data_IF_127176513330
#
_entry.id   IF_127176513330
#
_cell.length_a   1.000
_cell.length_b   1.000
_cell.length_c   1.000
_cell.angle_alpha   90.00
_cell.angle_beta   90.00
_cell.angle_gamma   90.00
#
_symmetry.space_group_name_H-M   'P 1'
#
loop_
_entity.id
_entity.type
_entity.pdbx_description
1 polymer ?
#
# COMPACT_ATOMS: atom_id res chain seq x y z
N UNK A 1 17.29 -7.61 7.77
CA UNK A 1 16.28 -7.59 9.15
C UNK A 1 16.52 -9.05 9.54
N UNK A 2 16.65 -8.61 11.12
CA UNK A 2 16.88 -10.45 11.64
C UNK A 2 15.52 -10.79 12.04
N UNK A 3 14.91 -12.01 11.45
CA UNK A 3 13.54 -12.44 11.87
C UNK A 3 14.01 -13.21 13.63
N UNK A 4 12.95 -12.94 14.26
CA UNK A 4 13.35 -14.03 15.65
C UNK A 4 12.73 -15.54 15.04
N UNK A 5 13.90 -16.56 15.87
CA UNK A 5 13.64 -17.56 15.65
C UNK A 5 12.54 -18.55 15.26
N UNK A 6 11.22 -17.73 16.29
CA UNK A 6 9.70 -18.51 15.93
C UNK A 6 9.26 -17.51 15.03
N UNK A 7 9.63 -17.35 14.26
CA UNK A 7 8.74 -16.39 13.28
C UNK A 7 7.87 -16.37 12.95
N UNK A 8 7.64 -17.79 11.83
CA UNK A 8 7.09 -18.40 11.20
C UNK A 8 5.37 -18.92 12.12
N UNK A 9 5.78 -19.24 13.86
CA UNK A 9 4.31 -19.16 14.32
C UNK A 9 3.82 -17.71 15.18
N UNK A 10 4.00 -16.83 14.98
CA UNK A 10 3.48 -15.76 14.83
C UNK A 10 2.06 -15.89 14.01
N UNK A 11 1.65 -14.89 15.08
CA UNK A 11 0.50 -14.74 14.35
C UNK A 11 0.41 -13.62 13.22
N UNK A 12 -0.61 -13.11 12.33
CA UNK A 12 -0.31 -12.55 11.44
C UNK A 12 0.01 -10.90 11.60
N UNK A 13 -1.01 -10.76 12.72
CA UNK A 13 -0.92 -9.34 13.99
C UNK A 13 0.66 -9.24 14.37
N UNK A 14 1.45 -10.00 15.03
CA UNK A 14 1.88 -10.20 15.54
C UNK A 14 3.57 -10.11 14.59
N UNK A 15 3.58 -10.85 13.22
CA UNK A 15 4.77 -10.46 12.25
C UNK A 15 4.50 -9.06 11.81
N UNK A 16 3.31 -8.29 11.27
CA UNK A 16 3.30 -6.87 11.13
C UNK A 16 3.72 -5.50 12.45
N UNK A 17 3.30 -6.32 13.71
CA UNK A 17 4.07 -5.52 14.79
C UNK A 17 5.71 -5.70 14.93
N UNK A 18 5.91 -6.53 14.22
CA UNK A 18 7.63 -7.05 14.30
C UNK A 18 8.05 -6.39 13.23
N UNK A 19 7.11 -6.41 12.28
CA UNK A 19 7.83 -5.48 10.78
C UNK A 19 8.15 -4.30 11.10
N UNK A 20 7.25 -3.76 11.65
CA UNK A 20 7.04 -2.25 11.80
C UNK A 20 7.00 -1.68 13.36
N UNK A 21 7.76 -1.93 14.33
CA UNK A 21 7.89 -1.71 15.49
C UNK A 21 7.20 -0.28 15.91
N UNK A 22 6.76 0.55 15.12
CA UNK A 22 6.18 1.45 15.72
C UNK A 22 4.68 1.38 15.71
N UNK A 23 4.54 0.35 15.37
CA UNK A 23 2.67 -0.36 15.87
C UNK A 23 2.74 -0.96 16.72
N UNK A 24 3.89 -1.61 17.50
CA UNK A 24 3.56 -2.51 18.50
C UNK A 24 3.25 -1.95 19.65
N UNK A 25 2.24 -2.92 20.66
CA UNK A 25 1.57 -2.31 21.49
C UNK A 25 -0.19 -2.38 20.62
N UNK A 26 -0.28 -2.01 19.11
CA UNK A 26 -1.64 -1.43 18.99
C UNK A 26 -1.77 -0.11 18.57
N UNK A 27 -0.51 0.36 18.50
CA UNK A 27 -0.16 1.90 18.50
C UNK A 27 -0.74 2.50 17.19
N UNK A 28 -1.84 3.62 17.38
CA UNK A 28 -1.65 4.16 15.64
C UNK A 28 -2.25 3.49 14.80
N UNK A 29 -2.42 2.01 14.48
CA UNK A 29 -3.16 1.27 14.02
C UNK A 29 -4.69 0.53 14.53
N UNK A 30 -5.43 0.08 13.61
CA UNK A 30 -6.47 -1.49 13.95
C UNK A 30 -6.15 -2.08 12.80
N UNK A 31 -6.54 -2.99 12.71
CA UNK A 31 -6.93 -4.42 11.78
C UNK A 31 -7.99 -4.11 11.09
N UNK A 32 -8.14 -4.21 10.13
CA UNK A 32 -9.91 -3.93 8.75
C UNK A 32 -9.96 -5.29 8.41
N UNK A 33 -9.15 -6.16 8.17
CA UNK A 33 -9.40 -7.69 8.00
C UNK A 33 -8.77 -8.48 8.62
N UNK A 34 -9.68 -10.12 7.83
CA UNK A 34 -8.33 -11.15 8.31
C UNK A 34 -7.17 -11.16 7.13
N UNK A 35 -6.27 -11.88 7.84
CA UNK A 35 -5.18 -12.12 6.57
C UNK A 35 -5.80 -12.66 5.47
N UNK A 36 -5.64 -12.41 3.95
CA UNK A 36 -5.76 -12.91 2.84
C UNK A 36 -4.48 -13.04 1.86
N UNK A 37 -4.30 -13.53 0.98
CA UNK A 37 -3.27 -13.22 -0.25
C UNK A 37 -4.30 -13.32 -1.66
N UNK A 38 -5.50 -12.63 -1.74
CA UNK A 38 -6.17 -12.75 -2.32
C UNK A 38 -6.28 -11.34 -3.30
N UNK A 39 -5.73 -9.95 -2.59
CA UNK A 39 -5.02 -8.95 -3.21
C UNK A 39 -3.63 -8.35 -2.71
N UNK A 40 -3.33 -7.51 -3.35
CA UNK A 40 -2.37 -7.02 -2.78
C UNK A 40 -1.93 -5.47 -2.51
N UNK A 41 -0.94 -4.82 -1.81
CA UNK A 41 -1.42 -3.44 -1.83
C UNK A 41 -0.84 -2.66 -2.62
N UNK A 42 -1.21 -3.27 -4.06
CA UNK A 42 -1.13 -1.84 -4.86
C UNK A 42 -2.46 -2.41 -5.39
N UNK A 43 -3.03 -3.47 -5.61
CA UNK A 43 -4.31 -3.41 -5.80
C UNK A 43 -5.35 -2.94 -4.73
N UNK A 44 -5.20 -3.20 -3.60
CA UNK A 44 -5.90 -2.73 -2.25
C UNK A 44 -5.59 -1.12 -2.36
N UNK A 45 -4.62 -0.70 -3.11
CA UNK A 45 -4.92 0.86 -3.38
C UNK A 45 -5.36 1.81 -3.99
N UNK A 46 -5.81 0.74 -5.35
CA UNK A 46 -6.22 1.19 -6.28
C UNK A 46 -8.02 1.26 -6.00
N UNK A 47 -8.10 0.32 -4.77
CA UNK A 47 -9.65 0.22 -4.30
C UNK A 47 -10.00 -0.94 -5.17
N UNK A 48 -9.43 -1.96 -5.29
CA UNK A 48 -10.08 -3.66 -6.06
C UNK A 48 -9.02 -4.36 -4.89
N UNK A 49 -10.69 -5.06 -4.13
CA UNK A 49 -9.70 -6.44 -3.29
C UNK A 49 -10.51 -8.25 -3.79
N UNK A 50 -10.55 -8.22 -5.83
CA UNK A 50 -10.90 -8.82 -6.35
C UNK A 50 -9.24 -9.96 -6.70
N UNK A 51 -8.72 -9.41 -6.79
CA UNK A 51 -7.26 -9.97 -7.47
C UNK A 51 -6.23 -9.05 -6.74
N UNK A 52 -4.90 -9.99 -7.27
CA UNK A 52 -3.66 -9.01 -7.41
C UNK A 52 -3.16 -8.62 -8.37
N UNK A 53 -2.57 -7.16 -8.52
CA UNK A 53 -1.61 -7.10 -9.46
C UNK A 53 -0.51 -7.03 -9.41
N UNK A 54 0.23 -7.68 -10.51
CA UNK A 54 1.22 -7.60 -10.66
C UNK A 54 2.00 -7.87 -11.92
N UNK A 55 2.98 -7.08 -12.62
CA UNK A 55 3.62 -7.31 -14.25
C UNK A 55 4.10 -8.03 -14.66
N UNK A 56 4.65 -9.32 -13.53
CA UNK A 56 4.88 -10.55 -13.50
C UNK A 56 4.06 -11.81 -14.35
N UNK A 57 4.15 -11.68 -16.03
CA UNK A 57 3.27 -12.75 -16.65
C UNK A 57 3.93 -13.93 -16.48
N UNK A 58 4.56 -14.31 -15.17
CA UNK A 58 4.38 -16.29 -14.99
C UNK A 58 3.65 -16.50 -13.81
N UNK A 59 3.10 -15.18 -13.28
CA UNK A 59 2.44 -15.15 -12.05
C UNK A 59 0.68 -15.53 -12.43
N UNK A 60 0.23 -16.99 -11.91
CA UNK A 60 -0.88 -17.04 -12.49
C UNK A 60 -1.52 -16.65 -11.50
N UNK A 61 -2.87 -16.25 -11.77
CA UNK A 61 -3.56 -15.45 -11.09
C UNK A 61 -3.70 -13.96 -10.50
N UNK A 62 -2.65 -13.36 -11.24
CA UNK A 62 -2.18 -12.32 -11.25
C UNK A 62 -2.89 -10.84 -12.72
N UNK A 63 -3.21 -10.07 -12.14
CA UNK A 63 -3.79 -8.90 -13.31
C UNK A 63 -2.68 -7.64 -13.52
N UNK A 64 -2.81 -7.52 -14.49
CA UNK A 64 -1.81 -6.24 -14.89
C UNK A 64 -3.04 -5.45 -15.98
N UNK A 65 -2.70 -4.53 -15.91
CA UNK A 65 -3.87 -3.61 -16.88
C UNK A 65 -3.14 -3.17 -18.14
N UNK A 66 -3.94 -3.86 -19.10
CA UNK A 66 -3.87 -4.14 -20.98
C UNK A 66 -3.04 -2.84 -21.11
N UNK A 67 -1.80 -2.24 -21.62
CA UNK A 67 -1.22 -1.77 -22.04
C UNK A 67 -0.48 -0.35 -20.98
N UNK A 68 -0.25 -0.87 -20.33
CA UNK A 68 0.84 -0.75 -19.31
C UNK A 68 2.19 -1.37 -19.48
N UNK A 69 3.31 -0.76 -19.52
CA UNK A 69 4.20 -1.90 -19.51
C UNK A 69 4.38 -2.64 -18.22
N UNK A 70 4.99 -3.97 -18.36
CA UNK A 70 5.25 -4.96 -17.42
C UNK A 70 6.76 -4.56 -16.86
N UNK A 71 6.44 -3.32 -16.36
CA UNK A 71 7.75 -3.23 -15.00
C UNK A 71 7.42 -2.73 -14.09
N UNK A 72 8.13 -2.91 -12.96
CA UNK A 72 8.25 -2.29 -11.20
C UNK A 72 8.81 -1.21 -11.53
N UNK A 73 8.79 -0.23 -11.85
CA UNK A 73 9.35 1.22 -11.33
C UNK A 73 8.31 2.21 -11.43
N UNK A 74 8.60 3.28 -11.06
CA UNK A 74 7.56 4.93 -10.37
C UNK A 74 7.29 5.31 -11.47
N UNK A 75 8.18 5.23 -12.51
CA UNK A 75 7.19 6.06 -13.72
C UNK A 75 5.44 5.06 -14.39
N UNK A 76 6.12 3.45 -14.36
CA UNK A 76 5.70 2.70 -14.75
C UNK A 76 4.22 2.43 -13.90
N UNK A 77 4.28 2.85 -12.60
CA UNK A 77 3.08 2.77 -11.29
C UNK A 77 2.54 4.11 -11.65
N UNK A 78 2.99 5.03 -11.81
CA UNK A 78 2.47 6.02 -12.18
C UNK A 78 1.11 5.97 -13.41
N UNK A 79 2.32 5.69 -14.28
CA UNK A 79 0.92 5.40 -15.79
C UNK A 79 -0.38 4.60 -14.99
N UNK A 80 -0.01 3.18 -14.32
CA UNK A 80 -0.71 2.27 -14.15
C UNK A 80 -2.05 3.28 -12.90
N UNK A 81 -1.54 3.89 -12.32
CA UNK A 81 -2.01 4.68 -11.26
C UNK A 81 -3.34 5.75 -12.40
N UNK A 82 -2.70 6.25 -13.82
CA UNK A 82 -3.56 6.77 -14.41
C UNK A 82 -4.21 6.57 -14.88
N UNK A 83 -4.44 5.11 -14.99
CA UNK A 83 -5.40 4.10 -15.97
C UNK A 83 -6.92 4.03 -14.97
N UNK A 84 -6.61 4.27 -13.28
CA UNK A 84 -7.61 4.33 -12.54
C UNK A 84 -8.05 6.18 -12.01
N UNK A 85 -7.49 6.88 -12.94
CA UNK A 85 -7.91 8.38 -13.01
C UNK A 85 -7.29 8.67 -12.11
N UNK A 86 -5.49 8.39 -11.19
CA UNK A 86 -4.92 8.86 -10.26
C UNK A 86 -3.87 10.09 -11.03
N UNK A 87 -4.14 11.57 -10.85
CA UNK A 87 -2.90 12.45 -11.03
C UNK A 87 -2.04 12.19 -9.90
N UNK A 88 -0.50 12.38 -10.31
CA UNK A 88 0.45 12.90 -9.63
C UNK A 88 0.29 14.34 -8.62
N UNK A 89 0.13 14.66 -7.72
CA UNK A 89 0.09 15.97 -7.00
C UNK A 89 1.29 16.65 -6.04
N UNK A 90 2.22 15.92 -6.27
CA UNK A 90 2.89 16.60 -5.43
C UNK A 90 3.57 15.81 -4.19
N UNK A 91 4.14 16.07 -2.92
CA UNK A 91 4.28 15.46 -1.53
C UNK A 91 3.23 15.91 -0.76
N UNK A 92 1.91 16.55 -0.81
CA UNK A 92 1.19 17.11 -0.64
C UNK A 92 -0.04 15.37 0.05
N UNK A 93 0.16 14.96 1.20
CA UNK A 93 -1.36 13.72 1.76
C UNK A 93 -1.71 14.44 3.03
N UNK A 94 -1.94 15.77 3.04
CA UNK A 94 -3.34 16.40 3.52
C UNK A 94 -4.18 15.95 2.80
N UNK A 95 -5.43 15.77 4.05
CA UNK A 95 -7.26 15.88 3.45
C UNK A 95 -7.80 16.72 2.21
N UNK A 96 -8.02 16.87 1.18
CA UNK A 96 -8.58 17.24 0.35
C UNK A 96 -10.01 17.06 -0.04
N UNK A 97 -10.72 17.42 0.26
CA UNK A 97 -12.30 18.04 0.13
C UNK A 97 -12.48 17.47 -1.49
N UNK A 98 -13.60 16.59 -1.49
CA UNK A 98 -13.21 15.97 -2.89
C UNK A 98 -12.93 14.74 -4.00
N UNK A 99 -11.37 14.65 -2.95
CA UNK A 99 -10.58 13.75 -3.89
C UNK A 99 -10.15 12.31 -2.51
N UNK A 100 -9.71 11.45 -2.90
CA UNK A 100 -9.19 10.70 -2.49
C UNK A 100 -7.64 10.26 -2.95
N UNK A 101 -6.73 10.25 -1.73
CA UNK A 101 -5.07 9.97 -2.29
C UNK A 101 -4.50 8.66 -2.05
N UNK A 102 -3.26 8.70 -2.94
CA UNK A 102 -2.39 7.68 -2.35
C UNK A 102 -0.89 8.19 -2.34
N UNK A 103 -0.11 7.38 -1.65
CA UNK A 103 1.17 7.54 -1.55
C UNK A 103 2.10 6.10 -1.67
N UNK A 104 2.86 6.52 -2.71
CA UNK A 104 4.44 5.51 -2.76
C UNK A 104 5.09 5.54 -1.85
N UNK A 105 5.36 4.48 -0.76
CA UNK A 105 6.60 4.12 -0.40
C UNK A 105 7.63 3.54 -1.37
N UNK A 106 8.96 3.81 -1.01
CA UNK A 106 10.04 3.62 -1.76
C UNK A 106 11.49 3.68 -0.90
N UNK A 107 12.18 2.56 -1.91
CA UNK A 107 13.39 2.32 -0.78
C UNK A 107 14.14 3.50 -1.30
N UNK A 108 15.87 3.40 -0.68
CA UNK A 108 16.47 4.08 -0.71
C UNK A 108 17.34 4.20 -2.50
N UNK A 109 16.79 3.39 -3.58
CA UNK A 109 16.80 3.32 -4.76
C UNK A 109 15.66 4.09 -5.39
N UNK A 110 14.67 4.51 -4.99
CA UNK A 110 13.73 4.83 -5.52
C UNK A 110 12.50 4.05 -6.25
N UNK A 111 13.00 3.14 -5.64
CA UNK A 111 11.92 1.61 -6.26
C UNK A 111 11.00 1.54 -5.26
N UNK A 112 9.43 1.23 -5.90
CA UNK A 112 8.28 1.50 -4.85
C UNK A 112 8.26 0.60 -4.27
N UNK A 113 7.99 0.40 -3.32
CA UNK A 113 7.30 -0.96 -2.44
C UNK A 113 6.16 -1.19 -1.82
N UNK A 114 5.63 -0.15 -1.53
CA UNK A 114 4.05 0.08 -0.97
C UNK A 114 3.33 1.23 -1.23
N UNK A 115 2.32 0.74 -1.09
CA UNK A 115 1.39 1.85 -1.39
C UNK A 115 -0.39 2.28 -0.39
N UNK A 116 0.22 3.19 -0.03
CA UNK A 116 -1.50 3.53 0.84
C UNK A 116 -2.26 4.48 0.29
N UNK A 117 -3.36 4.24 0.64
CA UNK A 117 -4.75 5.06 0.19
C UNK A 117 -5.22 5.64 1.44
N UNK A 118 -5.36 6.99 0.98
CA UNK A 118 -6.28 7.50 2.71
C UNK A 118 -7.71 7.54 2.49
N UNK A 119 -8.18 7.44 4.04
CA UNK A 119 -9.45 7.71 3.87
C UNK A 119 -10.63 8.81 3.76
N UNK A 120 -11.33 8.70 4.16
CA UNK A 120 -12.38 9.91 4.31
C UNK A 120 -11.96 10.71 5.57
N UNK A 121 -11.66 10.25 6.91
CA UNK A 121 -11.26 10.45 8.12
C UNK A 121 -10.07 10.97 8.08
N UNK A 122 -9.39 11.44 7.31
CA UNK A 122 -7.59 11.22 7.18
C UNK A 122 -6.07 10.23 7.07
N UNK A 123 -7.09 9.08 7.86
CA UNK A 123 -6.77 8.19 8.20
C UNK A 123 -5.71 7.51 7.16
N UNK A 124 -5.11 6.32 6.97
CA UNK A 124 -4.89 5.74 5.93
C UNK A 124 -5.37 4.14 5.93
N UNK A 125 -5.07 3.83 4.67
CA UNK A 125 -5.33 1.80 4.60
C UNK A 125 -3.90 1.17 4.02
N UNK A 126 -4.22 0.54 4.41
CA UNK A 126 -2.94 -0.53 3.93
C UNK A 126 -2.67 -2.05 3.70
N UNK A 127 -2.71 -2.78 2.66
CA UNK A 127 -2.71 -4.20 2.79
C UNK A 127 -1.35 -4.54 3.19
N UNK A 128 -1.18 -5.10 4.21
CA UNK A 128 0.69 -5.33 4.87
C UNK A 128 0.79 -7.02 4.24
N UNK A 129 0.97 -6.87 3.01
CA UNK A 129 2.17 -8.11 2.74
C UNK A 129 0.72 -9.03 2.09
N UNK A 130 1.07 -10.74 2.98
CA UNK A 130 0.37 -11.35 2.77
C UNK A 130 -0.69 -11.24 3.90
N UNK A 131 -0.62 -10.18 5.15
CA UNK A 131 -1.39 -10.06 6.36
C UNK A 131 -2.68 -9.55 6.20
N UNK A 132 -2.80 -8.80 6.85
CA UNK A 132 -4.24 -7.83 7.58
C UNK A 132 -4.68 -6.62 6.67
N UNK A 133 -5.22 -6.10 6.17
CA UNK A 133 -5.87 -4.65 6.06
C UNK A 133 -5.41 -3.74 7.29
N UNK A 134 -5.15 -3.16 7.23
CA UNK A 134 -5.19 -2.02 8.51
C UNK A 134 -5.25 -0.51 8.16
N UNK A 135 -6.33 -0.47 9.38
CA UNK A 135 -5.76 1.52 9.17
C UNK A 135 -5.25 2.21 10.19
N UNK A 136 -4.44 2.93 9.42
CA UNK A 136 -3.48 3.92 10.38
C UNK A 136 -3.62 5.04 10.37
N UNK A 137 -3.16 5.94 11.13
CA UNK A 137 -3.12 7.51 11.64
C UNK A 137 -2.17 8.46 10.65
N UNK A 138 -1.17 7.88 10.47
CA UNK A 138 0.01 8.29 10.02
C UNK A 138 0.58 7.26 8.87
N UNK A 139 1.56 8.21 8.16
CA UNK A 139 2.36 7.79 6.74
C UNK A 139 3.41 6.85 7.47
N UNK A 140 4.02 7.44 8.39
CA UNK A 140 5.14 7.76 9.37
C UNK A 140 5.15 6.20 10.15
N UNK A 141 3.89 5.82 10.29
CA UNK A 141 4.01 4.21 11.47
C UNK A 141 4.64 3.30 10.24
N UNK A 142 4.59 3.05 9.19
CA UNK A 142 5.37 2.08 8.14
C UNK A 142 6.46 2.15 7.60
N UNK A 143 7.29 3.51 7.81
CA UNK A 143 8.38 3.58 7.58
C UNK A 143 9.16 2.65 8.33
N UNK A 144 10.18 1.67 7.31
CA UNK A 144 10.86 0.99 7.54
C UNK A 144 11.55 0.16 6.68
N UNK A 145 12.41 -1.12 7.07
CA UNK A 145 13.78 -2.09 6.42
C UNK A 145 13.23 -2.30 4.99
N UNK A 146 11.59 -2.68 5.42
CA UNK A 146 10.22 -3.57 4.28
C UNK A 146 9.96 -2.31 3.27
N UNK A 147 9.69 -1.35 3.91
CA UNK A 147 8.73 -0.23 2.95
C UNK A 147 9.62 1.06 2.63
N UNK A 148 10.27 1.22 3.26
CA UNK A 148 11.32 2.33 2.98
C UNK A 148 10.27 3.64 3.41
N UNK A 149 10.07 4.65 2.48
CA UNK A 149 9.59 5.86 2.86
C UNK A 149 8.65 5.99 2.26
N UNK A 150 8.12 7.10 2.90
CA UNK A 150 6.53 7.40 2.05
C UNK A 150 7.36 8.73 0.90
N UNK A 151 6.73 9.00 -0.13
CA UNK A 151 6.94 10.08 -1.32
C UNK A 151 6.16 10.27 -1.79
N UNK A 152 6.32 9.94 -3.02
CA UNK A 152 5.22 10.92 -3.90
C UNK A 152 3.69 11.06 -3.74
N UNK A 153 3.01 11.62 -3.86
CA UNK A 153 1.36 11.81 -3.29
C UNK A 153 0.54 11.80 -4.88
N UNK A 154 0.22 11.01 -5.15
CA UNK A 154 -1.20 10.81 -6.82
C UNK A 154 -2.54 11.53 -5.92
N UNK A 155 -3.47 11.77 -6.92
CA UNK A 155 -4.87 11.58 -6.13
C UNK A 155 -5.87 11.70 -7.40
N UNK A 156 -7.23 11.59 -7.00
CA UNK A 156 -8.15 11.51 -8.10
C UNK A 156 -9.91 11.70 -7.22
N UNK A 157 -10.52 12.35 -7.94
CA UNK A 157 -12.05 12.86 -7.62
C UNK A 157 -12.67 11.73 -7.26
N UNK A 158 -13.20 11.59 -6.20
CA UNK A 158 -14.32 10.88 -5.96
C UNK A 158 -15.36 10.48 -6.14
N UNK A 159 -15.95 9.38 -6.61
CA UNK A 159 -16.54 8.99 -7.65
C UNK A 159 -18.62 9.74 -6.48
N UNK A 160 -19.67 10.37 -7.20
CA UNK A 160 -20.45 10.70 -7.28
C UNK A 160 -20.69 11.40 -6.09
N UNK A 161 -19.71 12.59 -6.04
CA UNK A 161 -19.46 13.32 -5.32
C UNK A 161 -20.07 15.07 -6.17
#
# INVERSE_FOLDING_TARGET
>A
MDFPDNYDQLSSIEKIEWEFPQLRGGIGYRDTSEETIVYNCLSWALGIAWTRYDPEPKCAGYYWFPGVPRKWDEETLKILFGKHNFVPCGFDSGLEAGYEKVVFYSDDNGVPTHFARQLSNGKWTSKIGAYNDIEHDTLECLISETYGKPGIVLKRKLQGV
#
